data_IF_289567849183
#
_entry.id   IF_289567849183
#
_cell.length_a   1.000
_cell.length_b   1.000
_cell.length_c   1.000
_cell.angle_alpha   90.00
_cell.angle_beta   90.00
_cell.angle_gamma   90.00
#
_symmetry.space_group_name_H-M   'P 1'
#
loop_
_entity.id
_entity.type
_entity.pdbx_description
1 polymer ?
#
# COMPACT_ATOMS: atom_id res chain seq x y z
N UNK A 1 37.28 -17.40 -25.49
CA UNK A 1 36.45 -17.52 -24.04
C UNK A 1 36.77 -17.03 -22.96
N UNK A 2 38.35 -17.10 -22.82
CA UNK A 2 38.77 -16.47 -21.32
C UNK A 2 38.57 -15.11 -21.04
N UNK A 3 38.76 -13.86 -22.03
CA UNK A 3 38.46 -12.69 -22.02
C UNK A 3 36.87 -12.26 -21.37
N UNK A 4 35.89 -13.43 -22.52
CA UNK A 4 34.49 -12.81 -21.75
C UNK A 4 33.96 -13.75 -20.57
N UNK A 5 35.13 -14.59 -20.00
CA UNK A 5 35.00 -14.89 -18.32
C UNK A 5 35.68 -14.03 -17.50
N UNK A 6 36.57 -12.90 -18.01
CA UNK A 6 36.81 -12.25 -17.05
C UNK A 6 36.40 -10.76 -17.20
N UNK A 7 35.49 -10.57 -18.49
CA UNK A 7 34.55 -9.65 -17.98
C UNK A 7 33.12 -10.32 -17.58
N UNK A 8 32.63 -11.28 -17.17
CA UNK A 8 31.63 -11.40 -16.74
C UNK A 8 32.01 -11.98 -14.92
N UNK A 9 32.85 -11.81 -14.49
CA UNK A 9 33.76 -12.51 -13.19
C UNK A 9 33.79 -10.67 -12.54
N UNK A 10 34.36 -9.97 -13.54
CA UNK A 10 34.53 -8.43 -13.16
C UNK A 10 32.77 -8.21 -12.72
N UNK A 11 32.19 -8.05 -13.85
CA UNK A 11 30.73 -7.78 -13.89
C UNK A 11 29.91 -8.46 -12.54
N UNK A 12 30.23 -9.21 -12.36
CA UNK A 12 29.47 -9.91 -10.89
C UNK A 12 29.91 -9.47 -9.68
N UNK A 13 31.42 -8.89 -9.33
CA UNK A 13 31.69 -8.52 -8.34
C UNK A 13 32.13 -7.52 -8.06
N UNK A 14 31.74 -6.36 -9.47
CA UNK A 14 31.73 -4.79 -9.22
C UNK A 14 29.75 -4.87 -8.74
N UNK A 15 28.75 -5.82 -9.12
CA UNK A 15 27.39 -5.68 -8.74
C UNK A 15 27.27 -6.02 -7.32
N UNK A 16 28.17 -7.16 -6.73
CA UNK A 16 28.19 -7.42 -5.25
C UNK A 16 28.88 -6.38 -4.85
N UNK A 17 30.02 -6.10 -4.94
CA UNK A 17 30.49 -4.58 -3.99
C UNK A 17 29.76 -4.09 -4.30
N UNK A 18 29.05 -3.46 -5.05
CA UNK A 18 28.06 -2.33 -4.90
C UNK A 18 27.22 -2.02 -4.04
N UNK A 19 26.66 -3.56 -4.24
CA UNK A 19 25.48 -4.02 -3.12
C UNK A 19 25.55 -4.02 -1.43
N UNK A 20 26.96 -4.70 -1.71
CA UNK A 20 27.03 -4.84 -0.17
C UNK A 20 27.89 -3.83 0.68
N UNK A 21 28.46 -2.88 -0.22
CA UNK A 21 28.60 -1.40 0.23
C UNK A 21 27.75 -0.94 0.51
N UNK A 22 26.64 -0.26 -0.02
CA UNK A 22 25.16 -0.04 -0.03
C UNK A 22 24.63 -0.34 1.42
N UNK A 23 24.64 -2.10 1.65
CA UNK A 23 24.66 -2.40 2.58
C UNK A 23 25.25 -1.91 4.19
N UNK A 24 26.09 -1.97 3.90
CA UNK A 24 27.61 -1.37 4.87
C UNK A 24 27.19 0.04 5.05
N UNK A 25 27.35 0.78 4.12
CA UNK A 25 26.84 2.66 4.47
C UNK A 25 25.32 2.79 4.92
N UNK A 26 24.55 1.58 4.95
CA UNK A 26 23.02 2.01 5.90
C UNK A 26 22.74 1.29 7.28
N UNK A 27 24.06 0.98 7.71
CA UNK A 27 24.63 0.24 8.87
C UNK A 27 25.61 1.21 9.43
N UNK A 28 26.55 2.01 9.09
CA UNK A 28 27.86 2.34 9.17
C UNK A 28 27.54 3.67 8.06
N UNK A 29 26.91 4.70 8.45
CA UNK A 29 27.40 6.31 7.86
C UNK A 29 28.44 6.74 7.82
N UNK A 30 29.51 6.67 7.55
CA UNK A 30 30.54 6.72 7.57
C UNK A 30 31.79 6.39 6.16
N UNK A 31 31.20 6.81 5.32
CA UNK A 31 31.86 6.96 4.19
C UNK A 31 33.21 6.95 3.60
N UNK A 32 33.82 8.12 4.19
CA UNK A 32 35.10 8.26 4.68
C UNK A 32 35.91 7.22 4.85
N UNK A 33 35.81 6.27 6.08
CA UNK A 33 36.47 5.43 6.66
C UNK A 33 35.86 3.83 5.96
N UNK A 34 34.56 3.90 4.95
CA UNK A 34 35.12 2.79 4.31
C UNK A 34 35.54 2.84 2.53
N UNK A 35 35.97 4.13 2.32
CA UNK A 35 36.42 4.40 1.70
C UNK A 35 37.92 3.81 1.65
N UNK A 36 38.71 4.71 2.95
CA UNK A 36 39.80 4.08 3.40
C UNK A 36 39.88 2.75 3.61
N UNK A 37 39.50 2.13 4.30
CA UNK A 37 39.59 0.45 4.54
C UNK A 37 39.83 0.16 2.93
N UNK A 38 38.57 0.20 1.53
CA UNK A 38 38.79 -0.12 0.68
C UNK A 38 40.39 -0.12 0.15
N UNK A 39 40.95 1.39 0.64
CA UNK A 39 42.01 1.42 -0.35
C UNK A 39 43.03 1.05 0.59
N UNK A 40 43.29 0.32 1.45
CA UNK A 40 43.90 -0.08 2.40
C UNK A 40 43.75 -1.24 2.55
N UNK A 41 42.92 -2.19 2.19
CA UNK A 41 42.75 -3.94 1.75
C UNK A 41 43.34 -4.06 0.47
N UNK A 42 43.07 -2.74 -0.55
CA UNK A 42 43.90 -2.97 -1.92
C UNK A 42 45.21 -2.99 -1.65
N UNK A 43 45.97 -1.45 -0.70
CA UNK A 43 47.19 -1.69 -0.54
C UNK A 43 47.87 -3.09 0.15
N UNK A 44 47.27 -3.59 1.22
CA UNK A 44 47.79 -4.65 1.80
C UNK A 44 48.44 -5.79 0.66
N UNK A 45 46.84 -6.04 -0.29
CA UNK A 45 46.74 -7.03 -1.19
C UNK A 45 48.17 -7.08 -2.35
N UNK A 46 48.57 -5.80 -2.76
CA UNK A 46 49.72 -5.36 -3.72
C UNK A 46 50.42 -5.38 -3.15
N UNK A 47 51.02 -5.17 -1.71
CA UNK A 47 52.21 -4.98 -0.68
C UNK A 47 52.56 -6.71 -0.68
N UNK A 48 51.43 -7.57 -0.74
CA UNK A 48 51.25 -8.80 -0.25
C UNK A 48 51.96 -9.56 -1.53
N UNK A 49 51.50 -9.03 -2.67
CA UNK A 49 51.92 -9.79 -4.15
C UNK A 49 53.18 -9.52 -4.58
N UNK A 50 53.99 -8.13 -4.03
CA UNK A 50 54.94 -8.14 -4.31
C UNK A 50 55.95 -8.66 -3.28
N UNK A 51 55.79 -8.98 -2.01
CA UNK A 51 56.58 -9.40 -1.14
C UNK A 51 56.59 -11.33 -1.58
N UNK A 52 55.56 -11.94 -2.30
CA UNK A 52 55.14 -13.29 -2.34
C UNK A 52 56.24 -13.34 -4.54
N UNK A 53 56.48 -12.09 -4.62
CA UNK A 53 56.81 -11.73 -6.15
C UNK A 53 55.91 -12.57 -6.84
N UNK A 54 54.71 -12.20 -6.92
CA UNK A 54 53.41 -12.58 -8.21
C UNK A 54 53.77 -11.79 -8.91
N UNK A 55 54.02 -10.27 -8.86
CA UNK A 55 54.40 -9.33 -9.58
C UNK A 55 55.56 -8.78 -9.46
N UNK A 56 56.09 -8.03 -10.02
CA UNK A 56 56.79 -7.31 -10.69
C UNK A 56 56.92 -5.75 -9.52
N UNK A 57 57.70 -5.57 -8.77
CA UNK A 57 57.87 -4.27 -8.42
C UNK A 57 57.60 -3.04 -9.76
N UNK A 58 57.32 -2.59 -9.56
CA UNK A 58 57.50 -1.04 -10.51
C UNK A 58 58.53 -0.64 -10.46
N UNK A 59 59.75 -0.25 -11.11
CA UNK A 59 60.72 1.05 -11.17
C UNK A 59 60.06 2.22 -11.34
N UNK A 60 59.88 3.10 -10.81
CA UNK A 60 58.99 4.74 -10.41
C UNK A 60 60.78 5.67 -10.52
N UNK A 61 60.46 6.40 -11.80
CA UNK A 61 61.37 7.44 -11.64
C UNK A 61 60.20 8.66 -10.72
N UNK A 62 61.15 9.79 -9.93
CA UNK A 62 60.68 11.17 -9.80
C UNK A 62 59.88 11.65 -10.30
N UNK A 63 60.18 11.77 -11.99
CA UNK A 63 59.11 12.37 -12.83
C UNK A 63 57.55 11.74 -13.18
N UNK A 64 57.78 10.33 -13.39
CA UNK A 64 56.91 9.81 -13.34
C UNK A 64 55.83 9.82 -12.21
N UNK A 65 55.81 10.37 -10.48
CA UNK A 65 55.83 9.99 -9.72
C UNK A 65 54.67 11.77 -9.75
N UNK A 66 55.34 12.63 -10.03
CA UNK A 66 54.73 13.99 -10.57
C UNK A 66 53.09 13.99 -11.43
N UNK A 67 53.33 12.80 -12.05
CA UNK A 67 51.63 12.95 -12.92
C UNK A 67 51.11 12.01 -12.00
N UNK A 68 51.46 10.38 -11.52
CA UNK A 68 50.74 9.63 -10.71
C UNK A 68 49.92 10.59 -9.26
N UNK A 69 50.81 11.13 -8.36
CA UNK A 69 50.34 11.52 -7.36
C UNK A 69 48.97 11.95 -7.79
N UNK A 70 48.86 13.80 -8.32
CA UNK A 70 47.54 14.58 -8.74
C UNK A 70 46.43 13.69 -8.80
N UNK A 71 46.53 12.48 -10.20
CA UNK A 71 45.69 11.21 -10.76
C UNK A 71 45.39 10.51 -9.28
N UNK A 72 45.98 9.93 -8.38
CA UNK A 72 45.55 9.32 -7.70
C UNK A 72 44.43 9.61 -6.85
N UNK A 73 44.93 10.89 -6.18
CA UNK A 73 44.64 11.57 -5.48
C UNK A 73 43.04 11.99 -5.74
N UNK A 74 43.14 12.76 -7.23
CA UNK A 74 41.63 12.64 -7.77
C UNK A 74 40.91 11.67 -8.20
N UNK A 75 41.50 10.62 -8.16
CA UNK A 75 40.76 8.95 -8.18
C UNK A 75 40.16 8.55 -6.94
N UNK A 76 41.15 8.88 -5.31
CA UNK A 76 40.48 8.76 -4.65
C UNK A 76 39.69 9.41 -3.95
N UNK A 77 39.47 10.47 -4.20
CA UNK A 77 38.37 11.64 -4.33
C UNK A 77 37.39 11.32 -4.71
N UNK A 78 37.35 10.94 -6.09
CA UNK A 78 35.98 10.10 -7.17
C UNK A 78 35.62 8.82 -6.74
N UNK A 79 36.08 7.97 -6.14
CA UNK A 79 35.92 7.08 -5.22
C UNK A 79 34.98 7.32 -3.72
N UNK A 80 35.72 8.37 -2.69
CA UNK A 80 35.23 8.69 -1.48
C UNK A 80 33.52 9.69 -1.97
N UNK A 81 33.45 10.31 -3.09
CA UNK A 81 32.29 10.63 -3.24
C UNK A 81 30.94 9.91 -4.13
N UNK A 82 31.45 8.85 -4.78
CA UNK A 82 31.10 7.64 -5.14
C UNK A 82 30.19 7.37 -4.35
N UNK A 83 31.03 6.93 -3.14
CA UNK A 83 30.44 6.15 -1.21
C UNK A 83 29.52 7.09 -0.97
N UNK A 84 30.14 8.29 -1.04
CA UNK A 84 29.01 9.05 -0.45
C UNK A 84 27.54 9.21 -1.06
N UNK A 85 27.95 9.27 -2.45
CA UNK A 85 26.29 9.04 -2.86
C UNK A 85 25.74 7.93 -3.02
N UNK A 86 26.59 6.50 -2.73
CA UNK A 86 25.83 5.70 -2.50
C UNK A 86 25.32 5.78 -1.65
N UNK A 87 25.65 6.13 -0.43
CA UNK A 87 25.30 6.32 0.99
C UNK A 87 23.96 7.25 1.16
N UNK A 88 23.56 8.13 0.29
CA UNK A 88 22.79 8.82 0.55
C UNK A 88 21.18 8.46 -0.84
N UNK A 89 21.95 7.65 -2.12
CA UNK A 89 21.00 7.72 -3.22
C UNK A 89 21.21 5.91 -3.70
N UNK A 90 19.93 5.76 -4.12
CA UNK A 90 20.35 4.34 -4.71
C UNK A 90 21.32 4.23 -5.73
N UNK A 91 21.63 2.77 -5.76
CA UNK A 91 23.28 2.75 -6.55
C UNK A 91 22.79 3.09 -7.85
N UNK A 92 21.36 2.52 -8.39
CA UNK A 92 21.42 2.52 -9.45
C UNK A 92 21.57 4.19 -10.11
N UNK A 93 20.64 4.92 -9.53
CA UNK A 93 21.34 6.36 -9.94
C UNK A 93 22.68 6.81 -9.86
N UNK A 94 23.37 6.31 -8.65
CA UNK A 94 24.50 7.12 -8.89
C UNK A 94 25.50 6.67 -10.19
N UNK A 95 25.32 5.44 -10.56
CA UNK A 95 26.35 4.99 -11.55
C UNK A 95 25.40 5.67 -13.08
N UNK A 96 24.22 5.82 -12.70
CA UNK A 96 23.44 6.67 -13.86
C UNK A 96 24.54 7.89 -14.25
N UNK A 97 24.33 8.68 -13.50
CA UNK A 97 25.02 9.85 -13.38
C UNK A 97 26.91 9.98 -13.53
N UNK A 98 27.48 8.68 -12.58
CA UNK A 98 28.36 7.82 -13.53
C UNK A 98 28.47 8.11 -14.99
N UNK A 99 28.02 7.85 -15.82
CA UNK A 99 27.54 7.27 -17.29
C UNK A 99 28.06 8.73 -17.54
N UNK A 100 27.78 9.93 -17.20
CA UNK A 100 28.28 11.00 -17.68
C UNK A 100 29.66 11.93 -17.77
N UNK A 101 30.30 10.50 -16.72
CA UNK A 101 31.62 10.82 -17.05
C UNK A 101 32.52 11.57 -18.24
N UNK A 102 31.93 10.75 -19.66
CA UNK A 102 32.60 11.09 -21.26
C UNK A 102 32.33 13.04 -21.48
N UNK A 103 30.76 13.42 -20.62
CA UNK A 103 30.30 14.66 -20.96
C UNK A 103 31.62 15.46 -19.85
N UNK A 104 31.35 15.47 -19.07
CA UNK A 104 32.85 16.11 -18.45
C UNK A 104 34.19 16.48 -18.75
N UNK A 105 34.34 15.13 -19.55
CA UNK A 105 36.01 14.81 -19.81
C UNK A 105 35.66 16.27 -20.73
N UNK A 106 35.06 15.96 -22.07
CA UNK A 106 34.74 16.97 -23.23
C UNK A 106 34.55 18.19 -22.77
N UNK A 107 33.48 18.60 -21.73
CA UNK A 107 33.33 19.94 -20.98
C UNK A 107 34.92 20.54 -20.56
N UNK A 108 35.16 19.89 -19.84
CA UNK A 108 36.52 20.17 -19.72
C UNK A 108 38.15 20.47 -19.87
N UNK A 109 38.03 19.76 -21.20
CA UNK A 109 39.16 19.90 -22.72
C UNK A 109 38.66 21.10 -23.02
N UNK A 110 37.39 21.57 -23.42
CA UNK A 110 36.92 22.66 -24.06
C UNK A 110 37.59 24.03 -23.51
N UNK A 111 37.16 23.57 -21.95
CA UNK A 111 37.78 25.11 -20.73
C UNK A 111 39.01 25.19 -20.49
N UNK A 112 39.79 23.83 -20.22
CA UNK A 112 41.07 24.21 -20.22
C UNK A 112 41.72 24.28 -20.70
N UNK A 113 41.40 23.04 -22.35
CA UNK A 113 42.89 23.44 -23.04
C UNK A 113 42.35 23.98 -24.67
N UNK A 114 41.25 24.60 -24.69
CA UNK A 114 40.68 25.01 -25.57
C UNK A 114 40.16 24.90 -26.82
N UNK A 115 40.83 23.35 -26.99
CA UNK A 115 40.13 22.18 -27.78
C UNK A 115 38.69 22.06 -28.07
N UNK A 116 38.28 22.35 -29.15
CA UNK A 116 36.84 22.09 -29.62
C UNK A 116 36.38 19.98 -30.27
N UNK A 117 35.44 19.55 -29.25
CA UNK A 117 35.76 18.40 -30.48
C UNK A 117 34.61 18.61 -31.47
N UNK A 118 35.06 17.56 -32.17
CA UNK A 118 34.66 17.10 -33.24
C UNK A 118 32.66 16.68 -33.09
N UNK A 119 32.21 17.54 -34.31
CA UNK A 119 30.65 17.58 -34.19
C UNK A 119 30.46 16.04 -33.98
N UNK A 120 30.81 14.90 -34.28
CA UNK A 120 30.73 13.60 -34.00
C UNK A 120 30.42 13.03 -32.68
N UNK A 121 31.37 14.03 -31.63
CA UNK A 121 31.25 13.77 -30.19
C UNK A 121 30.28 14.59 -29.70
N UNK A 122 29.90 15.55 -29.79
CA UNK A 122 29.11 16.39 -29.72
C UNK A 122 27.57 15.32 -30.18
N UNK A 123 27.35 15.33 -30.53
CA UNK A 123 26.42 14.26 -31.82
C UNK A 123 26.45 12.93 -30.28
N UNK A 124 27.42 12.16 -30.32
CA UNK A 124 27.58 11.07 -29.14
C UNK A 124 27.41 11.33 -28.01
N UNK A 125 27.02 12.00 -27.18
CA UNK A 125 27.18 12.71 -26.32
C UNK A 125 25.85 12.88 -25.74
N UNK A 126 24.81 13.62 -26.99
CA UNK A 126 23.41 13.41 -26.90
C UNK A 126 22.42 12.56 -26.22
N UNK A 127 22.78 11.06 -26.45
CA UNK A 127 21.91 10.06 -26.22
C UNK A 127 22.57 10.09 -24.70
N UNK A 128 23.98 10.06 -24.33
CA UNK A 128 24.47 9.64 -22.91
C UNK A 128 24.01 10.46 -22.30
N UNK A 129 23.63 11.97 -22.41
CA UNK A 129 23.18 13.18 -21.66
C UNK A 129 21.50 12.90 -21.23
N UNK A 130 20.92 12.91 -22.65
CA UNK A 130 19.80 12.24 -22.83
C UNK A 130 19.08 11.35 -22.02
N UNK A 131 19.79 9.89 -21.77
CA UNK A 131 19.36 8.92 -21.17
C UNK A 131 19.47 9.31 -19.34
N UNK A 132 20.61 10.22 -19.08
CA UNK A 132 21.06 9.83 -17.64
C UNK A 132 19.85 11.00 -17.39
N UNK A 133 19.80 11.98 -17.84
CA UNK A 133 18.35 12.93 -17.45
C UNK A 133 16.91 12.59 -17.28
N UNK A 134 16.69 11.75 -18.35
CA UNK A 134 15.84 10.46 -18.36
C UNK A 134 15.43 9.60 -17.23
N UNK A 135 16.20 8.99 -17.07
CA UNK A 135 16.67 8.11 -15.56
C UNK A 135 16.71 9.45 -14.42
N UNK A 136 16.74 10.44 -13.83
CA UNK A 136 16.96 10.95 -13.51
C UNK A 136 15.64 11.59 -13.15
N UNK A 137 15.02 12.26 -14.08
CA UNK A 137 13.22 12.18 -14.04
C UNK A 137 12.77 11.34 -13.63
N UNK A 138 12.58 10.05 -13.87
CA UNK A 138 12.09 8.73 -13.79
C UNK A 138 12.10 8.51 -11.98
N UNK A 139 13.57 8.65 -11.75
CA UNK A 139 13.95 8.36 -10.57
C UNK A 139 13.41 9.02 -9.44
N UNK A 140 13.28 10.18 -9.63
CA UNK A 140 12.50 11.58 -8.82
C UNK A 140 11.20 11.21 -8.25
N UNK A 141 10.39 10.78 -9.45
CA UNK A 141 9.17 10.93 -9.64
C UNK A 141 9.08 9.76 -9.01
N UNK A 142 9.34 8.45 -8.97
CA UNK A 142 9.42 7.07 -8.23
C UNK A 142 9.24 7.69 -7.00
N UNK A 143 9.79 8.34 -6.39
CA UNK A 143 10.51 8.30 -4.90
C UNK A 143 9.41 9.24 -4.29
N UNK A 144 9.22 10.59 -5.15
CA UNK A 144 7.99 11.22 -4.81
C UNK A 144 6.48 10.60 -5.01
N UNK A 145 6.44 9.80 -5.95
CA UNK A 145 5.13 8.45 -5.76
C UNK A 145 5.56 7.78 -4.98
N UNK A 146 6.08 7.26 -4.24
CA UNK A 146 6.21 6.44 -3.20
C UNK A 146 5.95 6.84 -1.98
N UNK A 147 6.66 7.98 -1.72
CA UNK A 147 6.29 8.49 -0.75
C UNK A 147 5.05 8.73 0.10
N UNK A 148 4.10 9.39 -1.17
CA UNK A 148 2.56 9.98 -1.46
C UNK A 148 1.89 8.59 -0.71
N UNK A 149 2.12 7.62 -1.83
CA UNK A 149 1.55 6.51 -1.65
C UNK A 149 1.80 5.84 0.07
N UNK A 150 2.87 6.00 0.40
CA UNK A 150 2.87 5.35 1.46
C UNK A 150 2.18 6.20 2.83
N UNK A 151 2.64 7.35 2.94
CA UNK A 151 2.21 8.78 3.82
C UNK A 151 0.45 8.48 3.49
N UNK A 152 -0.01 8.31 2.56
CA UNK A 152 -1.81 7.72 2.40
C UNK A 152 -1.84 6.56 3.07
N UNK A 153 -1.68 5.35 2.85
CA UNK A 153 -1.65 4.06 3.18
C UNK A 153 -1.20 4.38 4.81
N UNK A 154 -0.52 4.68 5.75
CA UNK A 154 -0.29 4.98 6.62
C UNK A 154 -1.52 5.53 7.48
N UNK A 155 -1.75 7.27 6.71
CA UNK A 155 -2.79 7.49 7.53
C UNK A 155 -4.22 6.51 7.49
N UNK A 156 -4.95 6.19 6.10
CA UNK A 156 -5.80 5.52 5.99
C UNK A 156 -5.75 4.21 6.75
N UNK A 157 -4.81 3.51 7.48
CA UNK A 157 -4.98 2.22 8.08
C UNK A 157 -5.42 3.29 9.49
N UNK A 158 -4.47 4.28 10.03
CA UNK A 158 -4.78 4.62 11.38
C UNK A 158 -6.47 5.12 11.29
N UNK A 159 -6.55 6.18 10.31
CA UNK A 159 -8.15 6.51 10.03
C UNK A 159 -9.29 5.55 10.45
N UNK A 160 -9.23 4.37 9.63
CA UNK A 160 -10.23 3.29 9.30
C UNK A 160 -9.90 2.60 11.23
N UNK A 161 -9.03 2.46 11.57
CA UNK A 161 -9.13 1.86 13.11
C UNK A 161 -9.59 2.86 14.16
N UNK A 162 -9.63 4.17 13.92
CA UNK A 162 -10.31 5.14 14.84
C UNK A 162 -11.47 5.01 14.02
N UNK A 163 -11.95 5.45 12.86
CA UNK A 163 -13.44 5.11 12.73
C UNK A 163 -14.14 4.13 12.82
N UNK A 164 -13.66 2.76 13.27
CA UNK A 164 -14.11 1.98 13.47
C UNK A 164 -14.42 1.57 14.95
N UNK A 165 -13.17 1.68 15.79
CA UNK A 165 -13.37 2.10 17.01
C UNK A 165 -14.38 3.53 17.73
N UNK A 166 -14.92 4.16 17.26
CA UNK A 166 -15.86 5.17 17.00
C UNK A 166 -17.40 4.69 17.15
N UNK A 167 -17.50 3.99 16.03
CA UNK A 167 -18.56 3.61 15.31
C UNK A 167 -19.17 2.25 16.32
N UNK A 168 -17.85 1.82 16.51
CA UNK A 168 -18.55 0.53 17.71
C UNK A 168 -18.87 0.61 18.93
N UNK A 169 -18.19 1.91 19.45
CA UNK A 169 -18.95 2.69 20.60
C UNK A 169 -20.25 3.33 20.15
N UNK A 170 -20.23 3.95 19.74
CA UNK A 170 -22.07 4.27 19.23
C UNK A 170 -22.83 3.26 18.96
N UNK A 171 -22.75 1.88 18.02
CA UNK A 171 -23.66 1.22 17.90
C UNK A 171 -23.98 0.43 19.21
N UNK A 172 -23.32 -0.26 20.44
CA UNK A 172 -23.18 -0.65 21.65
C UNK A 172 -24.02 0.13 22.45
N UNK A 173 -24.38 1.58 22.28
CA UNK A 173 -25.23 2.54 23.02
C UNK A 173 -26.20 2.32 22.27
N UNK A 174 -26.69 2.89 20.69
CA UNK A 174 -27.70 3.10 20.35
C UNK A 174 -29.04 1.86 20.52
N UNK A 175 -27.82 0.40 20.09
CA UNK A 175 -28.54 -0.52 20.20
C UNK A 175 -29.20 -1.11 20.92
N UNK A 176 -28.91 -0.75 22.44
CA UNK A 176 -29.68 -0.68 23.51
C UNK A 176 -30.89 0.15 24.06
N UNK A 177 -30.38 1.37 23.50
CA UNK A 177 -31.41 2.72 24.08
C UNK A 177 -32.25 3.19 22.76
N UNK A 178 -32.26 2.90 21.19
CA UNK A 178 -32.66 3.17 20.45
C UNK A 178 -33.96 2.30 20.33
N UNK A 179 -34.90 2.85 19.69
CA UNK A 179 -35.79 1.74 18.58
C UNK A 179 -35.31 1.44 16.94
N UNK A 180 -35.47 0.56 16.61
CA UNK A 180 -34.91 -0.26 15.46
C UNK A 180 -34.49 1.13 14.47
N UNK A 181 -35.84 1.69 13.60
CA UNK A 181 -35.89 2.79 13.44
C UNK A 181 -35.18 3.91 13.30
N UNK A 182 -35.14 4.32 14.45
CA UNK A 182 -34.37 5.19 14.90
C UNK A 182 -32.73 4.94 14.80
N UNK A 183 -32.36 3.19 15.34
CA UNK A 183 -31.15 3.07 14.74
C UNK A 183 -30.49 3.45 13.34
N UNK A 184 -31.77 2.92 12.30
CA UNK A 184 -31.67 2.95 11.10
C UNK A 184 -31.37 4.27 10.86
N UNK A 185 -31.95 5.65 11.38
CA UNK A 185 -31.87 6.51 10.64
C UNK A 185 -30.54 7.35 11.40
N UNK A 186 -29.99 7.06 12.44
CA UNK A 186 -28.84 7.37 12.77
C UNK A 186 -27.34 6.80 12.05
N UNK A 187 -27.43 5.33 11.72
CA UNK A 187 -26.73 4.85 10.75
C UNK A 187 -26.75 5.44 9.18
N UNK A 188 -27.84 5.77 8.72
CA UNK A 188 -27.91 6.34 7.39
C UNK A 188 -27.57 7.86 7.20
N UNK A 189 -27.66 8.40 7.89
CA UNK A 189 -27.11 9.62 8.37
C UNK A 189 -25.27 9.42 8.73
N UNK A 190 -24.84 8.86 9.47
CA UNK A 190 -23.53 8.50 9.70
C UNK A 190 -22.65 8.04 8.69
N UNK A 191 -23.58 7.51 7.79
CA UNK A 191 -22.82 6.92 6.31
C UNK A 191 -22.86 7.85 5.53
N UNK A 192 -23.74 8.84 5.99
CA UNK A 192 -23.77 10.27 4.56
C UNK A 192 -22.85 11.19 4.79
N UNK A 193 -22.88 11.31 6.12
CA UNK A 193 -21.43 12.37 7.24
C UNK A 193 -19.81 11.88 6.76
N UNK A 194 -19.72 10.32 6.66
CA UNK A 194 -18.53 9.51 6.37
C UNK A 194 -18.12 9.94 4.67
N UNK A 195 -19.25 10.18 3.42
CA UNK A 195 -19.45 10.00 2.20
C UNK A 195 -18.78 11.75 1.95
N UNK A 196 -19.69 12.40 2.87
CA UNK A 196 -19.26 13.97 3.05
C UNK A 196 -17.73 14.69 3.29
N UNK A 197 -17.40 14.01 4.36
CA UNK A 197 -15.93 13.88 4.87
C UNK A 197 -14.86 13.21 3.71
N UNK A 198 -15.22 12.11 3.28
CA UNK A 198 -14.51 11.58 2.49
C UNK A 198 -14.09 12.60 0.72
N UNK A 199 -15.48 12.87 0.38
CA UNK A 199 -15.46 14.31 -0.52
C UNK A 199 -14.88 15.36 -0.12
N UNK A 200 -14.83 16.05 1.16
CA UNK A 200 -13.62 17.06 1.56
C UNK A 200 -12.42 16.99 1.81
N UNK A 201 -12.16 16.12 2.20
CA UNK A 201 -10.97 16.33 3.57
C UNK A 201 -10.15 14.60 2.86
N UNK A 202 -10.45 13.84 2.10
CA UNK A 202 -9.82 12.91 1.85
C UNK A 202 -9.49 12.12 0.39
N UNK A 203 -8.67 11.37 0.15
CA UNK A 203 -9.09 10.96 -1.42
C UNK A 203 -9.68 10.33 -1.24
N UNK A 204 -10.58 10.17 -2.84
CA UNK A 204 -11.27 9.16 -2.99
C UNK A 204 -11.36 7.77 -3.10
N UNK A 205 -9.82 7.35 -3.33
CA UNK A 205 -9.91 5.94 -3.10
C UNK A 205 -10.30 5.40 -1.42
N UNK A 206 -10.17 5.87 -0.60
CA UNK A 206 -10.44 5.75 0.67
C UNK A 206 -12.28 5.54 1.09
N UNK A 207 -13.16 6.26 0.20
CA UNK A 207 -15.02 6.25 0.38
C UNK A 207 -15.11 5.05 0.33
N UNK A 208 -15.04 3.43 -0.34
CA UNK A 208 -15.18 2.31 -0.11
C UNK A 208 -15.04 1.44 1.07
N UNK A 209 -13.72 1.63 1.64
CA UNK A 209 -12.90 1.35 2.66
C UNK A 209 -13.64 1.52 3.77
N UNK A 210 -13.67 2.94 3.89
CA UNK A 210 -14.43 3.95 4.97
C UNK A 210 -15.65 3.20 5.09
N UNK A 211 -16.97 3.61 4.54
CA UNK A 211 -18.03 2.74 4.15
C UNK A 211 -18.24 1.82 4.78
N UNK A 212 -17.49 1.02 3.82
CA UNK A 212 -17.57 -0.31 4.43
C UNK A 212 -17.46 -1.13 5.79
N UNK A 213 -15.96 -0.18 6.04
CA UNK A 213 -15.95 -0.06 7.88
C UNK A 213 -16.63 0.21 8.74
N UNK A 214 -17.43 1.25 8.56
CA UNK A 214 -18.56 2.00 9.12
C UNK A 214 -20.12 1.06 8.97
N UNK A 215 -20.20 0.28 7.92
CA UNK A 215 -21.41 -0.57 7.69
C UNK A 215 -21.18 -1.58 8.40
N UNK A 216 -19.77 -2.23 8.75
CA UNK A 216 -19.56 -3.50 9.37
C UNK A 216 -20.04 -2.98 10.52
N UNK A 217 -19.53 -1.79 11.43
CA UNK A 217 -19.87 -1.88 12.45
C UNK A 217 -21.40 -1.28 12.77
N UNK A 218 -21.57 -0.65 12.23
CA UNK A 218 -23.25 -0.12 12.78
C UNK A 218 -24.24 -0.94 12.45
N UNK A 219 -24.17 -2.30 11.12
CA UNK A 219 -25.30 -2.84 10.66
C UNK A 219 -24.89 -4.52 10.51
N UNK A 220 -23.73 -4.55 10.29
CA UNK A 220 -23.18 -5.78 10.08
C UNK A 220 -22.65 -6.64 11.80
N UNK A 221 -22.28 -6.31 12.45
CA UNK A 221 -21.75 -6.39 13.96
C UNK A 221 -23.45 -6.66 14.79
N UNK A 222 -24.18 -5.93 14.37
CA UNK A 222 -25.64 -6.17 15.18
C UNK A 222 -26.95 -6.11 14.32
N UNK A 223 -26.72 -6.93 13.27
CA UNK A 223 -27.92 -7.14 12.26
C UNK A 223 -29.05 -7.87 12.80
N UNK A 224 -28.51 -9.27 13.65
CA UNK A 224 -29.60 -10.17 14.26
C UNK A 224 -30.03 -9.51 15.48
N UNK A 225 -29.36 -8.63 16.50
CA UNK A 225 -30.04 -8.04 17.21
C UNK A 225 -31.45 -7.02 16.59
N UNK A 226 -30.92 -6.57 15.95
CA UNK A 226 -31.37 -4.82 15.19
C UNK A 226 -32.49 -5.41 14.67
N UNK A 227 -32.68 -6.50 13.83
CA UNK A 227 -33.78 -7.21 13.17
C UNK A 227 -34.68 -8.15 14.17
N UNK A 228 -34.30 -8.31 14.69
CA UNK A 228 -35.04 -9.21 15.90
C UNK A 228 -35.70 -8.31 16.74
N UNK A 229 -35.32 -7.18 17.34
CA UNK A 229 -35.71 -6.24 18.31
C UNK A 229 -36.93 -6.30 18.73
N UNK A 230 -37.24 -6.55 19.75
CA UNK A 230 -38.93 -6.79 20.41
C UNK A 230 -39.57 -5.40 20.64
N UNK A 231 -40.51 -5.72 19.94
CA UNK A 231 -41.66 -4.39 19.18
C UNK A 231 -41.23 -3.20 18.44
N UNK A 232 -39.75 -3.39 17.87
CA UNK A 232 -39.46 -2.38 16.79
C UNK A 232 -38.61 -2.96 15.79
N UNK A 233 -37.94 -4.51 16.06
CA UNK A 233 -37.41 -5.18 14.86
C UNK A 233 -38.34 -4.92 13.55
N UNK A 234 -37.52 -6.15 12.41
CA UNK A 234 -38.48 -6.52 11.41
C UNK A 234 -39.84 -6.52 11.28
N UNK A 235 -40.03 -7.96 12.19
CA UNK A 235 -41.17 -8.21 12.35
C UNK A 235 -42.26 -7.02 12.94
N UNK A 236 -42.03 -6.40 13.48
CA UNK A 236 -42.99 -4.89 14.64
C UNK A 236 -43.56 -4.05 13.23
N UNK A 237 -42.59 -3.92 12.35
CA UNK A 237 -42.43 -3.36 11.00
C UNK A 237 -43.13 -3.89 10.19
N UNK A 238 -43.08 -5.00 9.78
CA UNK A 238 -44.07 -5.80 8.84
C UNK A 238 -45.69 -5.79 9.67
N UNK A 239 -46.14 -5.85 10.81
CA UNK A 239 -47.38 -5.81 11.38
C UNK A 239 -47.66 -4.62 11.79
N UNK A 240 -47.30 -3.65 11.75
CA UNK A 240 -47.57 -2.09 11.70
C UNK A 240 -47.34 -1.34 10.66
N UNK A 241 -47.25 -2.33 9.38
CA UNK A 241 -47.46 -1.32 8.09
C UNK A 241 -46.78 -0.57 7.96
N UNK A 242 -45.45 0.03 8.51
CA UNK A 242 -44.10 0.51 8.57
C UNK A 242 -43.32 1.21 7.28
N UNK A 243 -43.83 0.98 6.30
CA UNK A 243 -43.20 0.93 4.69
C UNK A 243 -41.79 1.60 4.42
N UNK A 244 -42.28 2.89 5.09
CA UNK A 244 -41.13 3.72 4.56
C UNK A 244 -39.65 3.24 5.77
N UNK A 245 -39.80 2.72 6.58
CA UNK A 245 -38.79 1.78 7.77
C UNK A 245 -38.43 0.61 7.15
N UNK A 246 -39.08 0.11 6.80
CA UNK A 246 -39.14 -1.16 5.81
C UNK A 246 -38.30 -0.81 4.40
N UNK A 247 -38.72 0.64 4.08
CA UNK A 247 -37.98 0.52 2.66
C UNK A 247 -36.14 0.97 3.10
N UNK A 248 -36.32 1.84 4.42
CA UNK A 248 -34.62 2.14 4.54
C UNK A 248 -33.58 1.06 5.03
N UNK A 249 -34.59 0.07 5.63
CA UNK A 249 -34.29 -1.23 6.05
C UNK A 249 -33.59 -1.72 4.97
N UNK A 250 -34.15 -2.12 3.63
CA UNK A 250 -33.74 -2.83 2.51
C UNK A 250 -32.44 -1.94 1.48
N UNK A 251 -33.13 -0.62 1.73
CA UNK A 251 -31.62 0.06 1.66
C UNK A 251 -30.60 0.09 1.87
N UNK A 252 -30.55 0.19 3.27
CA UNK A 252 -29.34 -0.03 4.08
C UNK A 252 -28.42 -1.58 3.70
N UNK A 253 -29.47 -2.39 3.87
CA UNK A 253 -28.86 -3.82 3.87
C UNK A 253 -28.64 -4.53 2.11
N UNK A 254 -29.19 -3.81 1.53
CA UNK A 254 -28.63 -4.14 0.10
C UNK A 254 -27.56 -3.83 -0.51
N UNK A 255 -26.87 -2.99 0.29
CA UNK A 255 -25.37 -2.32 -0.24
C UNK A 255 -24.48 -3.06 0.28
N UNK A 256 -24.87 -3.96 1.51
CA UNK A 256 -23.96 -5.17 2.37
C UNK A 256 -23.82 -6.23 1.84
N UNK A 257 -22.60 -6.64 1.67
CA UNK A 257 -22.64 -8.40 1.22
C UNK A 257 -23.15 -9.22 2.07
N UNK A 258 -23.92 -9.55 1.60
CA UNK A 258 -25.10 -10.78 1.83
C UNK A 258 -25.88 -10.60 3.26
N UNK A 259 -26.35 -8.77 3.18
CA UNK A 259 -27.28 -8.05 3.84
C UNK A 259 -28.91 -8.29 3.78
N UNK A 260 -28.96 -8.63 2.58
CA UNK A 260 -30.22 -9.03 2.03
C UNK A 260 -30.49 -10.38 2.68
N UNK A 261 -29.89 -11.72 2.63
CA UNK A 261 -29.83 -12.50 3.28
C UNK A 261 -30.36 -12.58 4.81
N UNK A 262 -30.40 -11.99 5.36
CA UNK A 262 -30.65 -11.73 7.14
C UNK A 262 -31.69 -11.01 6.84
N UNK A 263 -31.97 -10.12 6.01
CA UNK A 263 -33.49 -9.24 6.42
C UNK A 263 -35.13 -10.55 5.40
N UNK A 264 -34.10 -11.18 4.42
CA UNK A 264 -35.29 -12.08 3.71
C UNK A 264 -35.77 -13.02 5.05
N UNK A 265 -34.44 -13.48 5.36
CA UNK A 265 -34.23 -14.87 6.50
C UNK A 265 -35.54 -14.37 7.47
N UNK A 266 -35.87 -13.42 7.91
CA UNK A 266 -36.42 -12.59 8.92
C UNK A 266 -37.58 -12.17 8.37
N UNK A 267 -37.82 -11.87 6.93
CA UNK A 267 -39.40 -11.62 6.15
C UNK A 267 -39.88 -13.47 5.95
N UNK A 268 -39.34 -14.24 5.84
CA UNK A 268 -39.74 -15.57 5.56
C UNK A 268 -40.28 -15.93 6.70
N UNK A 269 -39.41 -15.81 7.90
CA UNK A 269 -40.15 -16.39 8.97
C UNK A 269 -41.40 -15.75 9.54
N UNK A 270 -41.35 -14.71 9.20
CA UNK A 270 -42.66 -13.58 9.78
C UNK A 270 -43.48 -14.12 8.50
N UNK A 271 -43.77 -14.31 7.53
CA UNK A 271 -44.54 -14.83 6.59
C UNK A 271 -45.06 -16.08 6.58
N UNK A 272 -44.23 -16.70 7.37
CA UNK A 272 -44.34 -18.58 7.24
C UNK A 272 -45.34 -18.69 9.06
N UNK A 273 -44.64 -17.57 9.60
CA UNK A 273 -45.44 -17.48 10.97
C UNK A 273 -47.02 -17.29 11.39
N UNK A 274 -47.18 -15.82 10.29
CA UNK A 274 -48.70 -15.46 10.14
C UNK A 274 -49.62 -16.35 9.17
N UNK A 275 -48.77 -16.87 8.19
CA UNK A 275 -49.61 -18.06 7.56
C UNK A 275 -49.79 -19.19 7.98
N UNK A 276 -49.10 -19.80 8.77
CA UNK A 276 -49.39 -20.98 9.73
C UNK A 276 -50.18 -20.99 10.60
N UNK A 277 -50.29 -19.02 11.35
CA UNK A 277 -51.74 -18.94 12.58
C UNK A 277 -52.69 -18.86 12.08
N UNK A 278 -52.88 -18.67 10.56
CA UNK A 278 -54.00 -18.05 10.03
C UNK A 278 -54.61 -19.76 9.43
N UNK A 279 -53.80 -20.58 9.38
CA UNK A 279 -54.24 -22.17 8.68
C UNK A 279 -54.86 -22.78 9.92
N UNK A 280 -54.06 -22.40 11.17
CA UNK A 280 -54.60 -23.34 12.28
C UNK A 280 -56.02 -22.60 12.85
N UNK A 281 -56.02 -21.48 12.64
CA UNK A 281 -57.46 -20.90 13.05
C UNK A 281 -58.37 -21.20 12.40
N UNK A 282 -58.54 -21.22 10.74
CA UNK A 282 -58.91 -22.14 9.77
C UNK A 282 -59.36 -23.11 10.33
N UNK A 283 -58.38 -24.27 10.70
CA UNK A 283 -58.63 -26.01 11.20
C UNK A 283 -59.62 -25.69 12.33
N UNK A 284 -59.34 -24.97 13.08
CA UNK A 284 -59.87 -24.64 14.59
C UNK A 284 -61.37 -24.29 14.61
N UNK A 285 -61.93 -23.65 13.27
CA UNK A 285 -62.46 -23.09 13.21
C UNK A 285 -63.61 -24.06 12.10
N UNK A 286 -63.09 -24.96 11.33
CA UNK A 286 -64.04 -26.29 10.98
C UNK A 286 -63.85 -27.34 11.72
N UNK A 287 -63.05 -27.69 13.00
CA UNK A 287 -63.03 -28.78 13.80
C UNK A 287 -64.30 -28.42 14.53
N UNK A 288 -64.87 -26.75 15.06
CA UNK A 288 -65.52 -26.81 15.58
C UNK A 288 -67.26 -27.05 15.17
N UNK A 289 -66.97 -26.33 13.43
CA UNK A 289 -68.34 -26.86 12.94
C UNK A 289 -68.55 -28.70 12.68
N UNK A 290 -67.40 -28.92 12.95
CA UNK A 290 -67.74 -30.94 12.49
C UNK A 290 -68.04 -31.04 13.93
N UNK A 291 -68.06 -30.89 14.92
CA UNK A 291 -68.21 -31.34 16.34
C UNK A 291 -69.51 -30.50 16.48
N UNK A 292 -69.78 -29.49 16.46
CA UNK A 292 -71.08 -28.52 15.99
C UNK A 292 -72.40 -29.57 15.41
N UNK A 293 -72.06 -30.11 14.63
CA UNK A 293 -73.14 -31.01 13.56
C UNK A 293 -73.50 -32.43 14.28
N UNK A 294 -72.02 -32.89 14.80
CA UNK A 294 -71.65 -34.45 15.39
C UNK A 294 -72.68 -34.62 16.82
N UNK A 295 -72.49 -32.89 17.71
CA UNK A 295 -73.23 -33.37 18.78
C UNK A 295 -74.65 -33.17 18.52
N UNK A 296 -75.08 -32.40 17.47
CA UNK A 296 -76.97 -32.19 17.21
C UNK A 296 -77.39 -33.24 16.54
N UNK A 297 -76.14 -34.64 15.63
CA UNK A 297 -76.64 -35.68 15.50
C UNK A 297 -77.02 -36.70 16.18
N UNK A 298 -75.98 -36.45 17.54
CA UNK A 298 -75.97 -37.60 18.42
C UNK A 298 -77.64 -38.26 19.12
N UNK A 299 -78.23 -37.28 19.60
CA UNK A 299 -79.71 -37.48 19.91
C UNK A 299 -80.71 -37.64 18.71
N UNK A 300 -80.72 -37.92 17.49
CA UNK A 300 -81.33 -38.67 16.97
C UNK A 300 -80.78 -39.70 16.37
N UNK A 301 -79.81 -40.46 16.35
CA UNK A 301 -79.28 -41.71 16.37
C UNK A 301 -79.23 -43.02 17.51
#
# INVERSE_FOLDING_TARGET
>A
MQLGAMFAIWYILNIYFNIFNKQVLKVYTFPATVTAFHFGCGTLMILIMWASNLYHRPKLTRSQLAVIIPLAIVHTLGNLLTNVSIGRVNVSFTHTIKAMEPFFIVLFSVLFLGEWPTFWIVFSLIPVVGGVALASFTEASFNCTIYNMCTQKFFEEDLLQDTSAYYSRKASSWIEEDSCPEYMLKSEECLRKERERVSHYLHSSSETKLLEKVQHELLVTYANWLLEKEHSGCRALLRDDKVEDLSRMYRLYCKIPRGLELVANVFKQHVTAEGTALVQQAKDAVSNYVNFVVVLLHPIL
#
